data_IF_842770972322
#
_entry.id   IF_842770972322
#
_cell.length_a   1.000
_cell.length_b   1.000
_cell.length_c   1.000
_cell.angle_alpha   90.00
_cell.angle_beta   90.00
_cell.angle_gamma   90.00
#
_symmetry.space_group_name_H-M   'P 1'
#
loop_
_entity.id
_entity.type
_entity.pdbx_description
1 polymer ?
#
# COMPACT_ATOMS: atom_id res chain seq x y z
N UNK A 1 -13.68 -54.00 58.48
CA UNK A 1 -12.23 -54.40 58.83
C UNK A 1 -11.67 -52.62 57.75
N UNK A 2 -12.03 -51.65 58.34
CA UNK A 2 -11.45 -50.60 58.15
C UNK A 2 -9.38 -50.37 58.18
N UNK A 3 -9.12 -50.47 57.46
CA UNK A 3 -7.61 -50.84 57.54
C UNK A 3 -6.98 -48.85 57.75
N UNK A 4 -7.31 -47.82 58.53
CA UNK A 4 -6.47 -46.89 58.53
C UNK A 4 -5.02 -46.87 58.28
N UNK A 5 -5.06 -45.38 57.02
CA UNK A 5 -3.93 -45.51 56.55
C UNK A 5 -2.91 -44.44 57.25
N UNK A 6 -1.51 -44.37 57.44
CA UNK A 6 -0.82 -43.88 58.43
C UNK A 6 -0.62 -42.75 57.85
N UNK A 7 -0.68 -41.53 58.86
CA UNK A 7 -0.79 -39.94 58.94
C UNK A 7 0.35 -38.85 58.41
N UNK A 8 1.15 -39.28 57.93
CA UNK A 8 2.69 -39.10 57.49
C UNK A 8 2.54 -38.69 55.79
N UNK A 9 1.78 -39.42 55.46
CA UNK A 9 1.89 -39.49 53.72
C UNK A 9 0.92 -38.74 52.89
N UNK A 10 -0.13 -38.07 54.00
CA UNK A 10 -1.14 -37.01 53.33
C UNK A 10 -0.10 -35.08 53.38
N UNK A 11 0.65 -34.73 54.73
CA UNK A 11 1.70 -34.19 54.33
C UNK A 11 2.17 -33.59 53.30
N UNK A 12 3.22 -34.93 52.51
CA UNK A 12 4.07 -34.90 51.66
C UNK A 12 3.46 -33.93 50.62
N UNK A 13 1.87 -34.90 49.95
CA UNK A 13 0.97 -34.60 48.70
C UNK A 13 0.44 -32.65 49.18
N UNK A 14 0.73 -32.11 49.93
CA UNK A 14 0.53 -30.66 50.29
C UNK A 14 1.31 -29.57 49.68
N UNK A 15 2.50 -30.12 50.43
CA UNK A 15 3.92 -29.61 50.15
C UNK A 15 4.30 -29.45 48.11
N UNK A 16 3.62 -30.33 47.36
CA UNK A 16 4.34 -30.17 46.29
C UNK A 16 3.39 -29.14 45.10
N UNK A 17 2.24 -28.47 45.15
CA UNK A 17 1.08 -27.62 44.99
C UNK A 17 1.76 -26.56 45.06
N UNK A 18 2.71 -26.10 45.46
CA UNK A 18 3.07 -24.44 45.53
C UNK A 18 4.41 -24.21 44.70
N UNK A 19 4.56 -24.73 43.65
CA UNK A 19 5.21 -24.07 42.70
C UNK A 19 5.10 -22.90 41.96
N UNK A 20 6.10 -21.55 42.26
CA UNK A 20 5.17 -20.40 42.05
C UNK A 20 4.57 -20.07 40.46
N UNK A 21 3.67 -19.32 40.51
CA UNK A 21 2.78 -18.26 39.49
C UNK A 21 3.95 -16.94 39.05
N UNK A 22 5.35 -17.01 39.16
CA UNK A 22 6.25 -16.24 39.20
C UNK A 22 6.96 -16.30 37.84
N UNK A 23 6.49 -17.19 36.83
CA UNK A 23 7.55 -16.81 35.58
C UNK A 23 7.14 -16.44 34.60
N UNK A 24 6.10 -15.38 34.64
CA UNK A 24 5.68 -14.73 33.34
C UNK A 24 5.46 -13.54 33.14
N UNK A 25 6.32 -12.85 34.50
CA UNK A 25 7.07 -11.34 34.25
C UNK A 25 8.14 -11.26 33.26
N UNK A 26 7.61 -11.26 31.94
CA UNK A 26 8.53 -10.90 31.12
C UNK A 26 8.71 -9.48 31.03
N UNK A 27 10.10 -9.14 31.63
CA UNK A 27 10.57 -7.53 31.91
C UNK A 27 10.56 -7.28 30.92
N UNK A 28 9.76 -6.41 30.36
CA UNK A 28 9.92 -5.45 28.87
C UNK A 28 10.39 -4.67 29.23
N UNK A 29 12.22 -5.11 28.65
CA UNK A 29 13.20 -4.17 28.67
C UNK A 29 13.03 -2.83 27.84
N UNK A 30 11.76 -2.93 26.92
CA UNK A 30 11.23 -1.12 26.43
C UNK A 30 10.63 -0.64 27.02
N UNK A 31 10.02 -0.84 27.72
CA UNK A 31 9.65 0.37 28.81
C UNK A 31 9.96 1.68 29.51
N UNK A 32 11.79 1.33 29.60
CA UNK A 32 12.16 2.28 30.53
C UNK A 32 12.75 3.64 29.95
N UNK A 33 12.95 3.15 28.36
CA UNK A 33 13.53 4.30 27.75
C UNK A 33 13.00 5.80 26.93
N UNK A 34 11.17 5.16 27.85
CA UNK A 34 10.35 6.43 27.29
C UNK A 34 9.77 7.21 28.37
N UNK A 35 10.00 6.54 29.30
CA UNK A 35 10.11 7.11 30.83
C UNK A 35 10.02 8.44 31.26
N UNK A 36 9.16 9.38 31.78
CA UNK A 36 9.64 10.98 31.83
C UNK A 36 10.52 11.04 32.15
N UNK A 37 11.79 11.31 32.07
CA UNK A 37 12.54 11.86 32.47
C UNK A 37 12.85 13.61 31.81
N UNK A 38 13.21 14.15 32.03
CA UNK A 38 13.27 15.75 31.24
C UNK A 38 14.48 15.58 30.46
N UNK A 39 14.98 15.56 29.78
CA UNK A 39 16.08 15.23 28.77
C UNK A 39 15.90 16.30 28.26
N UNK A 40 17.53 17.05 27.69
CA UNK A 40 17.65 18.10 26.58
C UNK A 40 17.03 17.39 25.51
N UNK A 41 16.25 18.73 24.83
CA UNK A 41 15.52 18.11 23.68
C UNK A 41 17.49 17.56 22.26
N UNK A 42 18.13 18.41 22.67
CA UNK A 42 19.53 18.14 21.43
C UNK A 42 19.73 16.01 21.82
N UNK A 43 19.64 16.05 23.18
CA UNK A 43 20.41 14.58 23.69
C UNK A 43 19.25 13.86 23.14
N UNK A 44 17.57 14.06 23.04
CA UNK A 44 16.81 13.34 23.03
C UNK A 44 16.97 12.53 21.74
N UNK A 45 16.56 13.64 20.98
CA UNK A 45 16.98 13.83 19.45
C UNK A 45 17.93 12.81 18.92
N UNK A 46 19.17 12.83 19.30
CA UNK A 46 20.30 12.37 19.07
C UNK A 46 20.49 10.76 19.07
N UNK A 47 19.66 10.18 20.77
CA UNK A 47 19.35 9.21 21.06
C UNK A 47 18.40 8.41 19.86
N UNK A 48 17.18 9.31 19.50
CA UNK A 48 16.55 8.95 18.62
C UNK A 48 17.06 8.16 17.44
N UNK A 49 17.97 9.31 17.29
CA UNK A 49 18.69 9.10 15.68
C UNK A 49 19.67 7.98 15.60
N UNK A 50 20.35 7.86 16.78
CA UNK A 50 21.13 6.51 16.59
C UNK A 50 20.27 5.41 17.09
N UNK A 51 19.14 5.20 17.66
CA UNK A 51 18.29 3.86 17.72
C UNK A 51 17.65 4.07 16.07
N UNK A 52 17.49 4.80 15.20
CA UNK A 52 17.31 4.51 13.74
C UNK A 52 18.53 4.31 12.94
N UNK A 53 19.72 4.48 13.29
CA UNK A 53 20.75 4.31 12.75
C UNK A 53 21.12 2.78 12.92
N UNK A 54 20.53 2.22 13.84
CA UNK A 54 20.90 1.15 14.42
C UNK A 54 20.10 -0.20 14.08
N UNK A 55 18.85 0.44 13.59
CA UNK A 55 17.72 -0.41 12.73
C UNK A 55 17.21 -0.90 13.56
N UNK A 56 17.01 -0.02 14.83
CA UNK A 56 15.62 -0.41 15.69
C UNK A 56 14.29 0.62 15.56
N UNK A 57 14.07 0.65 14.74
CA UNK A 57 13.14 1.68 14.02
C UNK A 57 11.89 2.01 15.11
N UNK A 58 10.94 1.14 15.48
CA UNK A 58 10.03 1.32 16.16
C UNK A 58 10.84 1.83 17.34
N UNK A 59 11.91 1.62 18.11
CA UNK A 59 12.30 2.54 19.18
C UNK A 59 12.34 3.99 19.15
N UNK A 60 13.24 3.65 17.79
CA UNK A 60 13.23 5.31 17.37
C UNK A 60 12.45 5.91 17.08
N UNK A 61 11.33 5.70 16.46
CA UNK A 61 10.03 6.63 16.37
C UNK A 61 9.07 6.53 17.85
N UNK A 62 9.15 6.07 18.78
CA UNK A 62 8.69 6.34 20.00
C UNK A 62 9.63 7.23 20.89
N UNK A 63 10.86 7.12 20.56
CA UNK A 63 12.13 8.61 21.33
C UNK A 63 11.41 9.96 20.07
N UNK A 64 11.41 9.54 19.03
CA UNK A 64 11.14 10.80 18.24
C UNK A 64 9.75 11.64 18.60
N UNK A 65 8.68 10.33 19.03
CA UNK A 65 7.62 11.01 19.35
C UNK A 65 7.74 11.42 20.68
N UNK A 66 8.56 11.33 21.34
CA UNK A 66 9.28 11.79 22.73
C UNK A 66 9.82 13.47 22.62
N UNK A 67 10.78 13.57 21.88
CA UNK A 67 11.24 14.82 21.45
C UNK A 67 9.51 15.93 21.03
N UNK A 68 8.96 15.38 20.06
CA UNK A 68 7.36 16.27 20.42
C UNK A 68 7.18 16.53 21.59
N UNK A 69 6.65 15.49 22.15
CA UNK A 69 5.92 15.71 22.92
C UNK A 69 5.95 16.47 24.33
N UNK A 70 7.84 16.50 24.92
CA UNK A 70 8.37 17.14 25.96
C UNK A 70 8.80 18.51 25.13
N UNK A 71 8.70 19.05 23.93
CA UNK A 71 9.61 20.13 23.68
C UNK A 71 8.72 20.53 22.49
N UNK A 72 7.25 20.72 22.10
CA UNK A 72 6.54 20.65 21.05
C UNK A 72 7.08 21.87 20.21
N UNK A 73 7.33 23.16 20.59
CA UNK A 73 7.98 24.07 19.87
C UNK A 73 9.26 24.27 19.69
N UNK A 74 9.78 23.21 19.70
CA UNK A 74 11.49 23.25 19.46
C UNK A 74 11.64 23.32 17.87
N UNK A 75 12.83 24.00 17.22
CA UNK A 75 13.01 23.08 16.01
C UNK A 75 13.39 21.89 15.55
N UNK A 76 13.92 21.20 17.10
CA UNK A 76 13.91 19.72 16.87
C UNK A 76 12.64 19.30 16.98
N UNK A 77 11.99 19.48 17.59
CA UNK A 77 10.16 18.66 17.36
C UNK A 77 9.82 18.55 15.95
N UNK A 78 9.73 19.91 15.43
CA UNK A 78 9.42 19.46 13.54
C UNK A 78 10.47 18.66 12.80
N UNK A 79 11.62 18.21 12.98
CA UNK A 79 12.24 17.61 12.83
C UNK A 79 12.13 16.07 12.98
N UNK A 80 11.09 16.11 14.34
CA UNK A 80 11.91 14.86 15.23
C UNK A 80 10.43 14.30 15.10
N UNK A 81 9.16 15.03 14.63
CA UNK A 81 8.13 14.51 13.76
C UNK A 81 8.21 13.81 12.44
N UNK A 82 8.77 14.30 11.56
CA UNK A 82 8.96 13.74 10.21
C UNK A 82 10.24 12.93 9.71
N UNK A 83 10.36 12.65 10.97
CA UNK A 83 11.72 11.70 11.70
C UNK A 83 11.33 10.61 12.42
N UNK A 84 9.97 10.58 12.99
CA UNK A 84 9.38 9.54 13.93
C UNK A 84 8.09 8.98 12.60
N UNK A 85 7.70 9.61 11.54
CA UNK A 85 7.05 9.17 10.36
C UNK A 85 7.81 8.44 9.68
N UNK A 86 9.31 8.73 9.61
CA UNK A 86 9.88 7.73 8.51
C UNK A 86 10.78 6.36 9.24
N UNK A 87 10.70 6.55 11.07
CA UNK A 87 11.18 5.78 11.16
C UNK A 87 9.61 4.27 12.07
N UNK A 88 8.68 4.76 11.46
CA UNK A 88 7.57 4.25 11.52
C UNK A 88 7.36 3.42 10.47
N UNK A 89 7.55 4.19 9.01
CA UNK A 89 7.99 3.58 7.82
C UNK A 89 8.32 2.47 7.82
N UNK A 90 9.87 2.68 7.85
CA UNK A 90 10.79 1.70 8.19
C UNK A 90 10.61 0.42 9.12
N UNK A 91 9.67 0.41 10.05
CA UNK A 91 9.23 -0.62 11.05
C UNK A 91 8.21 -1.23 10.50
N UNK A 92 7.50 -0.49 9.16
CA UNK A 92 6.47 -1.32 8.62
C UNK A 92 5.23 -0.88 9.26
N UNK A 93 5.04 0.09 10.27
CA UNK A 93 3.76 0.27 10.55
C UNK A 93 3.16 1.68 10.19
N UNK A 94 2.95 1.03 9.08
CA UNK A 94 2.07 2.37 7.88
C UNK A 94 1.10 3.25 8.50
N UNK A 95 0.27 3.06 9.40
CA UNK A 95 -0.74 3.82 9.48
C UNK A 95 -0.51 4.70 10.77
N UNK A 96 0.82 4.53 11.74
CA UNK A 96 1.34 5.50 12.13
C UNK A 96 2.13 6.97 11.58
N UNK A 97 2.85 5.81 10.72
CA UNK A 97 3.93 6.43 9.54
C UNK A 97 3.02 7.38 8.42
N UNK A 98 1.75 7.09 8.28
CA UNK A 98 0.61 8.03 7.75
C UNK A 98 0.16 8.99 8.77
N UNK A 99 -0.03 8.68 9.60
CA UNK A 99 -0.75 9.53 10.49
C UNK A 99 0.58 10.58 11.10
N UNK A 100 1.53 10.68 11.95
CA UNK A 100 2.55 11.09 11.94
C UNK A 100 2.41 11.84 10.49
N UNK A 101 3.28 11.71 9.69
CA UNK A 101 3.57 12.59 8.43
C UNK A 101 2.32 13.30 7.73
N UNK A 102 1.09 13.34 8.15
CA UNK A 102 -0.07 14.20 7.71
C UNK A 102 -0.71 15.15 9.11
N UNK A 103 -0.07 14.70 10.10
CA UNK A 103 -0.07 16.05 11.33
C UNK A 103 1.09 16.80 11.32
N UNK A 104 2.18 16.58 9.93
CA UNK A 104 3.43 17.19 10.41
C UNK A 104 2.93 18.18 9.20
N UNK A 105 1.90 17.69 7.95
CA UNK A 105 1.94 19.02 6.95
C UNK A 105 0.36 19.40 7.54
N UNK A 106 -0.29 19.22 8.51
CA UNK A 106 -1.34 19.76 9.25
C UNK A 106 -0.89 21.36 9.84
N UNK A 107 0.05 20.90 10.81
CA UNK A 107 1.19 22.22 11.25
C UNK A 107 1.88 22.98 10.78
N UNK A 108 2.23 22.44 9.59
CA UNK A 108 3.30 23.16 8.90
C UNK A 108 3.11 22.96 7.36
N UNK A 109 2.18 22.85 6.88
CA UNK A 109 1.64 22.94 5.43
C UNK A 109 2.77 23.79 4.55
N UNK A 110 3.28 25.07 4.50
CA UNK A 110 4.77 25.48 3.94
C UNK A 110 5.85 25.47 4.00
N UNK A 111 5.91 24.16 4.76
CA UNK A 111 7.45 23.91 5.20
C UNK A 111 8.30 23.50 3.75
N UNK A 112 9.65 23.43 3.73
CA UNK A 112 10.31 22.93 2.97
C UNK A 112 10.24 21.23 2.90
N UNK A 113 9.84 20.49 3.59
CA UNK A 113 10.07 19.04 3.90
C UNK A 113 8.39 18.29 3.54
N UNK A 114 7.65 19.43 3.25
CA UNK A 114 6.16 18.97 2.99
C UNK A 114 6.27 18.13 1.92
N UNK A 115 6.92 17.92 0.78
CA UNK A 115 7.01 17.25 -0.45
C UNK A 115 7.55 15.75 0.09
N UNK A 116 9.02 16.05 0.83
CA UNK A 116 8.93 14.77 1.48
C UNK A 116 7.93 14.18 2.49
N UNK A 117 7.15 14.72 2.96
CA UNK A 117 5.82 14.26 4.29
C UNK A 117 5.09 13.54 3.12
N UNK A 118 4.71 14.56 1.92
CA UNK A 118 3.46 13.62 1.34
C UNK A 118 3.92 12.42 0.20
N UNK A 119 5.00 12.55 0.04
CA UNK A 119 5.90 11.21 -0.36
C UNK A 119 5.90 9.59 0.73
N UNK A 120 6.16 10.09 1.69
CA UNK A 120 6.43 9.21 3.15
C UNK A 120 4.80 8.64 2.51
N UNK A 121 3.89 9.60 2.57
CA UNK A 121 2.27 8.91 2.81
C UNK A 121 2.32 8.55 1.48
N UNK A 122 2.60 8.55 0.56
CA UNK A 122 2.41 7.85 -0.77
C UNK A 122 3.21 6.08 -0.75
N UNK A 123 4.15 6.61 -0.19
CA UNK A 123 5.03 5.23 -0.46
C UNK A 123 4.75 3.99 0.79
N UNK A 124 3.80 4.72 1.96
CA UNK A 124 3.61 3.86 3.05
C UNK A 124 2.22 3.35 2.13
N UNK A 125 1.18 3.47 0.89
CA UNK A 125 -0.07 3.32 0.63
C UNK A 125 0.64 2.13 -0.55
N UNK A 126 1.72 2.46 -0.90
CA UNK A 126 2.08 1.94 -2.34
C UNK A 126 2.80 0.33 -2.01
N UNK A 127 3.29 0.74 -0.80
CA UNK A 127 4.00 -0.61 -0.17
C UNK A 127 2.85 -2.07 0.12
N UNK A 128 1.82 -1.41 0.89
CA UNK A 128 0.83 -1.97 1.05
C UNK A 128 -0.31 -2.67 -0.23
N UNK A 129 0.08 -2.33 -1.41
CA UNK A 129 -0.61 -2.92 -2.91
C UNK A 129 -0.24 -4.62 -2.37
N UNK A 130 -1.40 -4.95 -2.38
CA UNK A 130 -1.15 -6.74 -2.64
C UNK A 130 -1.72 -6.86 -4.04
N UNK A 131 -2.07 -8.44 -4.28
CA UNK A 131 -2.45 -9.08 -5.58
C UNK A 131 -3.78 -8.09 -6.04
N UNK A 132 -3.54 -7.77 -7.26
CA UNK A 132 -4.89 -7.45 -8.25
C UNK A 132 -6.04 -8.23 -7.98
N UNK A 133 -6.26 -9.63 -7.25
CA UNK A 133 -7.45 -10.11 -6.66
C UNK A 133 -8.20 -9.95 -5.62
N UNK A 134 -7.21 -8.95 -4.67
CA UNK A 134 -7.97 -8.29 -3.73
C UNK A 134 -8.82 -7.22 -3.68
N UNK A 135 -8.99 -6.22 -2.77
CA UNK A 135 -9.44 -4.99 -2.75
C UNK A 135 -8.38 -4.18 -3.31
N UNK A 136 -9.03 -3.13 -3.80
CA UNK A 136 -8.05 -2.31 -4.62
C UNK A 136 -8.02 -0.74 -4.00
N UNK A 137 -8.98 -0.51 -2.54
CA UNK A 137 -8.83 0.96 -1.60
C UNK A 137 -7.25 1.54 -1.72
N UNK A 138 -6.62 0.23 -0.91
CA UNK A 138 -4.72 0.65 -0.80
C UNK A 138 -4.48 1.11 -1.94
N UNK A 139 -4.57 0.51 -3.49
CA UNK A 139 -4.13 0.86 -4.13
C UNK A 139 -4.28 2.19 -4.97
N UNK A 140 -6.01 2.59 -4.86
CA UNK A 140 -6.64 3.88 -5.30
C UNK A 140 -5.89 4.88 -4.37
N UNK A 141 -5.64 4.52 -2.68
CA UNK A 141 -5.23 5.82 -2.39
C UNK A 141 -3.52 5.82 -2.81
N UNK A 142 -2.88 4.78 -2.88
CA UNK A 142 -1.67 4.84 -3.14
C UNK A 142 -1.58 5.88 -4.97
N UNK A 143 -2.63 6.00 -5.77
CA UNK A 143 -2.42 6.63 -7.04
C UNK A 143 -3.08 7.68 -6.27
N UNK A 144 -3.98 8.29 -5.46
CA UNK A 144 -4.29 9.45 -5.28
C UNK A 144 -3.77 10.81 -4.42
N UNK A 145 -2.93 9.71 -3.42
CA UNK A 145 -1.17 10.37 -2.75
C UNK A 145 -0.29 10.68 -3.86
N UNK A 146 0.15 9.83 -4.61
CA UNK A 146 1.11 10.35 -5.50
C UNK A 146 1.10 11.43 -6.15
N UNK A 147 -0.28 11.55 -6.86
CA UNK A 147 -1.32 12.27 -7.54
C UNK A 147 -1.35 13.57 -7.13
N UNK A 148 -1.36 13.98 -5.47
CA UNK A 148 -1.79 15.16 -4.82
C UNK A 148 -0.10 15.44 -4.93
N UNK A 149 1.01 14.98 -4.26
CA UNK A 149 2.55 15.07 -4.23
C UNK A 149 3.04 15.53 -6.05
N UNK A 150 2.87 15.25 -6.84
CA UNK A 150 3.05 15.53 -8.57
C UNK A 150 2.31 16.60 -8.56
N UNK A 151 1.22 17.29 -8.47
CA UNK A 151 0.43 18.68 -8.58
C UNK A 151 0.90 19.43 -7.84
N UNK A 152 1.02 19.62 -7.04
CA UNK A 152 1.63 20.18 -5.16
C UNK A 152 2.64 20.58 -5.99
N UNK A 153 4.02 20.04 -6.13
CA UNK A 153 5.35 19.33 -5.66
C UNK A 153 5.96 19.62 -7.13
N UNK A 154 5.55 19.59 -8.12
CA UNK A 154 5.81 19.36 -9.95
C UNK A 154 7.96 18.68 -9.45
N UNK A 155 7.98 19.90 -9.56
CA UNK A 155 9.50 19.73 -9.64
C UNK A 155 10.34 19.40 -8.45
N UNK A 156 10.01 18.72 -7.68
CA UNK A 156 10.78 18.02 -7.19
C UNK A 156 11.20 16.87 -7.83
N UNK A 157 12.21 16.32 -6.78
CA UNK A 157 12.85 14.42 -6.77
C UNK A 157 11.74 13.42 -6.28
N UNK A 158 11.24 14.08 -5.40
CA UNK A 158 9.94 12.92 -5.37
C UNK A 158 8.49 12.55 -6.03
N UNK A 159 8.61 13.77 -6.94
CA UNK A 159 7.19 13.81 -8.04
C UNK A 159 8.33 12.93 -8.98
N UNK A 160 9.13 13.50 -9.45
CA UNK A 160 9.87 12.73 -10.07
C UNK A 160 9.69 10.56 -10.31
N UNK A 161 10.33 10.64 -9.00
CA UNK A 161 9.91 9.08 -8.69
C UNK A 161 8.20 8.66 -8.52
N UNK A 162 7.85 9.68 -7.91
CA UNK A 162 6.29 9.11 -8.10
C UNK A 162 5.39 9.01 -9.32
N UNK A 163 5.92 9.53 -10.45
CA UNK A 163 5.64 9.88 -11.85
C UNK A 163 5.84 8.37 -12.09
N UNK A 164 6.77 7.43 -12.09
CA UNK A 164 7.09 6.26 -12.34
C UNK A 164 6.32 5.36 -11.59
N UNK A 165 6.05 5.53 -10.56
CA UNK A 165 5.09 4.87 -9.24
C UNK A 165 3.49 4.89 -9.90
N UNK A 166 3.37 6.10 -10.24
CA UNK A 166 1.72 6.21 -10.74
C UNK A 166 1.71 5.57 -11.95
N UNK A 167 2.85 4.98 -13.20
CA UNK A 167 2.29 4.49 -13.96
C UNK A 167 2.27 2.61 -13.40
N UNK A 168 2.99 2.43 -12.90
CA UNK A 168 2.80 0.95 -12.05
C UNK A 168 1.85 0.81 -11.16
N UNK A 169 1.20 1.29 -10.60
CA UNK A 169 -0.28 1.44 -10.00
C UNK A 169 -1.20 1.81 -10.28
N UNK A 170 -0.97 2.59 -11.73
CA UNK A 170 -2.25 2.41 -12.90
C UNK A 170 -2.04 1.12 -13.46
N UNK A 171 -0.88 0.23 -13.88
CA UNK A 171 -0.92 -0.66 -14.67
C UNK A 171 -2.15 -2.08 -13.84
N UNK A 172 -1.54 -1.97 -12.48
CA UNK A 172 -2.46 -2.82 -11.68
C UNK A 172 -3.81 -2.95 -11.50
N UNK A 173 -3.78 -1.26 -11.27
CA UNK A 173 -5.68 -0.95 -11.42
C UNK A 173 -6.12 -1.71 -12.63
N UNK A 174 -5.49 -1.09 -13.55
CA UNK A 174 -5.99 -1.85 -14.93
C UNK A 174 -5.89 -3.45 -14.91
N UNK A 175 -4.82 -4.50 -14.84
CA UNK A 175 -4.98 -5.56 -14.22
C UNK A 175 -6.15 -5.81 -13.45
N UNK A 176 -6.54 -5.59 -12.30
CA UNK A 176 -7.70 -5.78 -12.09
C UNK A 176 -9.19 -5.93 -12.74
N UNK A 177 -8.99 -4.29 -13.65
CA UNK A 177 -10.25 -4.71 -14.52
C UNK A 177 -10.17 -5.37 -15.64
N UNK A 178 -8.93 -5.85 -16.29
CA UNK A 178 -9.01 -7.01 -16.73
C UNK A 178 -9.12 -8.71 -16.49
N UNK A 179 -9.00 -8.66 -15.23
CA UNK A 179 -9.46 -9.94 -14.27
C UNK A 179 -10.63 -10.22 -14.41
N UNK A 180 -11.26 -9.39 -14.29
CA UNK A 180 -12.98 -9.11 -13.79
C UNK A 180 -13.79 -9.41 -15.16
N UNK A 181 -12.88 -8.58 -16.18
CA UNK A 181 -13.43 -8.80 -17.73
C UNK A 181 -13.48 -9.60 -18.21
N UNK A 182 -12.22 -10.76 -18.34
CA UNK A 182 -11.89 -11.89 -18.36
C UNK A 182 -13.07 -12.95 -17.94
N UNK A 183 -13.29 -12.89 -16.43
CA UNK A 183 -14.08 -13.73 -15.68
C UNK A 183 -15.51 -13.96 -16.82
N UNK A 184 -16.13 -12.54 -16.77
CA UNK A 184 -17.16 -12.63 -17.60
C UNK A 184 -17.03 -12.66 -18.84
N UNK A 185 -16.14 -12.77 -19.38
CA UNK A 185 -16.24 -13.31 -20.64
C UNK A 185 -16.24 -14.31 -20.96
N UNK A 186 -15.34 -15.72 -20.12
CA UNK A 186 -15.43 -16.64 -20.23
C UNK A 186 -16.74 -16.99 -19.60
N UNK A 187 -17.49 -16.54 -19.07
CA UNK A 187 -19.28 -17.01 -18.92
C UNK A 187 -19.91 -16.32 -19.98
N UNK A 188 -19.35 -15.55 -20.92
CA UNK A 188 -20.32 -15.19 -22.09
C UNK A 188 -21.28 -14.18 -21.59
N UNK A 189 -20.77 -13.59 -20.16
CA UNK A 189 -22.00 -12.65 -19.78
C UNK A 189 -20.64 -10.99 -20.94
N UNK A 190 -21.20 -10.81 -22.21
CA UNK A 190 -20.23 -9.91 -23.02
C UNK A 190 -20.66 -8.54 -22.57
N UNK A 191 -21.68 -8.00 -21.92
CA UNK A 191 -21.98 -6.92 -21.71
C UNK A 191 -21.24 -6.29 -20.65
N UNK A 192 -21.20 -7.26 -19.71
CA UNK A 192 -20.55 -7.22 -18.52
C UNK A 192 -19.09 -7.15 -18.77
N UNK A 193 -18.70 -7.97 -19.34
CA UNK A 193 -16.76 -7.79 -20.05
C UNK A 193 -16.61 -6.34 -20.82
N UNK A 194 -17.66 -6.13 -21.67
CA UNK A 194 -17.05 -4.79 -22.23
C UNK A 194 -17.22 -3.92 -21.65
N UNK A 195 -17.90 -3.28 -20.36
CA UNK A 195 -17.71 -2.49 -19.73
C UNK A 195 -16.60 -2.25 -18.36
N UNK A 196 -15.71 -3.77 -18.22
CA UNK A 196 -14.58 -3.79 -17.71
C UNK A 196 -13.76 -3.74 -18.79
N UNK A 197 -13.89 -3.76 -19.87
CA UNK A 197 -11.94 -3.77 -20.62
C UNK A 197 -12.44 -2.22 -21.43
N UNK A 198 -13.69 -1.46 -21.73
CA UNK A 198 -13.98 -0.50 -21.52
C UNK A 198 -13.23 0.76 -20.70
N UNK A 199 -13.37 0.20 -19.57
CA UNK A 199 -12.82 1.23 -18.25
C UNK A 199 -11.28 0.89 -18.37
N UNK A 200 -10.21 -0.08 -18.65
CA UNK A 200 -9.13 -0.18 -19.31
C UNK A 200 -8.49 0.81 -20.41
N UNK A 201 -9.37 0.83 -21.36
CA UNK A 201 -9.08 2.28 -22.41
C UNK A 201 -9.63 3.53 -22.20
N UNK A 202 -10.64 3.59 -21.65
CA UNK A 202 -10.96 5.16 -20.78
C UNK A 202 -9.83 5.75 -19.48
N UNK A 203 -9.49 4.57 -18.84
CA UNK A 203 -9.08 5.80 -17.64
C UNK A 203 -7.68 5.00 -17.54
N UNK A 204 -7.15 3.64 -18.10
CA UNK A 204 -5.81 3.33 -17.88
C UNK A 204 -5.17 2.99 -19.83
N UNK A 205 -5.62 3.97 -20.20
CA UNK A 205 -4.78 3.75 -21.66
C UNK A 205 -3.26 3.60 -22.17
N UNK A 206 -2.58 3.97 -21.34
CA UNK A 206 -0.75 3.97 -21.40
C UNK A 206 -0.26 2.73 -20.36
N UNK A 207 -1.35 1.91 -20.21
CA UNK A 207 -0.97 0.12 -19.39
C UNK A 207 -0.59 -0.10 -20.74
N UNK A 208 0.36 -1.36 -20.12
CA UNK A 208 0.65 -3.16 -20.79
C UNK A 208 -0.77 -3.20 -20.94
N UNK A 209 -1.46 -3.39 -20.36
CA UNK A 209 -3.12 -4.08 -20.72
C UNK A 209 -3.97 -3.27 -21.90
N UNK A 210 -3.38 -2.43 -22.40
CA UNK A 210 -4.53 -1.37 -23.55
C UNK A 210 -4.68 -2.52 -24.50
N UNK A 211 -3.74 -3.21 -25.14
CA UNK A 211 -4.12 -3.62 -26.79
C UNK A 211 -4.67 -4.85 -26.17
N UNK A 212 -4.28 -5.44 -25.03
CA UNK A 212 -5.58 -6.95 -24.77
C UNK A 212 -7.02 -6.45 -24.59
N UNK A 213 -7.15 -5.36 -23.86
CA UNK A 213 -8.29 -4.83 -23.73
C UNK A 213 -9.01 -4.39 -24.80
N UNK A 214 -8.48 -3.79 -25.67
CA UNK A 214 -8.87 -3.33 -26.98
C UNK A 214 -9.13 -4.51 -27.96
N UNK A 215 -8.23 -5.82 -27.81
CA UNK A 215 -8.79 -7.22 -28.47
C UNK A 215 -9.95 -7.96 -27.93
N UNK A 216 -9.77 -7.85 -26.71
CA UNK A 216 -11.37 -8.70 -25.83
C UNK A 216 -12.43 -7.78 -25.97
N UNK A 217 -12.49 -6.52 -26.16
CA UNK A 217 -13.49 -5.81 -26.66
C UNK A 217 -13.78 -6.00 -28.10
N UNK A 218 -13.23 -6.29 -29.24
CA UNK A 218 -13.41 -6.55 -30.63
C UNK A 218 -13.85 -8.02 -30.34
N UNK A 219 -13.39 -9.04 -29.63
CA UNK A 219 -14.07 -10.14 -29.48
C UNK A 219 -15.89 -10.06 -28.95
N UNK A 220 -15.65 -9.10 -27.80
CA UNK A 220 -16.90 -9.44 -27.24
C UNK A 220 -18.23 -8.61 -27.76
N UNK A 221 -17.95 -7.45 -28.94
CA UNK A 221 -18.83 -6.88 -29.76
C UNK A 221 -19.28 -7.66 -30.67
N UNK A 222 -18.01 -8.72 -31.37
CA UNK A 222 -18.29 -9.62 -32.30
C UNK A 222 -19.68 -11.09 -31.60
N UNK A 223 -19.24 -11.05 -30.59
CA UNK A 223 -20.07 -12.19 -29.54
C UNK A 223 -21.28 -11.67 -29.37
N UNK A 224 -21.72 -10.31 -29.29
CA UNK A 224 -22.74 -9.50 -29.00
C UNK A 224 -23.56 -9.03 -29.94
N UNK A 225 -22.72 -9.27 -31.60
CA UNK A 225 -23.57 -9.20 -32.83
C UNK A 225 -23.72 -7.42 -33.06
N UNK A 226 -22.25 -6.67 -32.42
CA UNK A 226 -22.48 -5.39 -32.84
C UNK A 226 -20.81 -5.16 -33.65
N UNK A 227 -20.62 -5.50 -35.04
CA UNK A 227 -19.58 -5.74 -35.80
C UNK A 227 -18.93 -4.40 -35.59
N UNK A 228 -19.79 -2.96 -35.93
CA UNK A 228 -19.03 -1.71 -35.70
C UNK A 228 -18.66 -1.50 -35.21
N UNK A 229 -18.87 -1.45 -33.38
CA UNK A 229 -18.23 -1.19 -32.43
C UNK A 229 -16.89 -2.54 -32.27
N UNK A 230 -16.80 -3.83 -32.67
CA UNK A 230 -15.89 -4.15 -32.89
C UNK A 230 -14.93 -3.84 -34.23
N UNK A 231 -15.20 -3.69 -35.02
CA UNK A 231 -13.94 -2.85 -36.20
C UNK A 231 -13.71 -1.70 -35.31
N UNK A 232 -14.29 -0.78 -34.62
CA UNK A 232 -13.60 0.85 -34.29
C UNK A 232 -12.75 -0.39 -33.12
N UNK A 233 -12.69 -1.10 -32.36
CA UNK A 233 -11.99 -1.20 -31.36
C UNK A 233 -10.43 -1.48 -32.31
N UNK A 234 -10.71 -2.60 -33.20
CA UNK A 234 -9.81 -3.16 -33.81
C UNK A 234 -9.08 -1.86 -34.96
N UNK A 235 -9.58 -1.29 -35.09
CA UNK A 235 -8.65 -0.29 -35.99
C UNK A 235 -8.24 0.75 -35.12
N UNK A 236 -8.97 1.40 -33.68
CA UNK A 236 -7.57 1.69 -32.61
C UNK A 236 -6.39 0.92 -31.84
N UNK A 237 -6.71 -0.13 -32.04
CA UNK A 237 -5.76 -1.05 -31.25
C UNK A 237 -4.89 -1.20 -32.54
N UNK A 238 -5.10 -1.22 -34.30
CA UNK A 238 -4.42 -1.23 -35.33
C UNK A 238 -3.52 -0.11 -35.82
N UNK A 239 -4.23 1.18 -34.92
CA UNK A 239 -3.46 2.14 -35.22
C UNK A 239 -2.58 2.59 -34.46
N UNK A 240 -2.83 2.22 -32.99
CA UNK A 240 -1.75 2.55 -32.18
C UNK A 240 -0.83 1.24 -31.26
N UNK A 241 -1.05 -0.01 -32.05
CA UNK A 241 -0.49 -1.18 -31.63
C UNK A 241 -0.53 -1.69 -32.79
N UNK A 242 0.32 -1.95 -34.12
CA UNK A 242 0.20 -2.69 -35.04
C UNK A 242 0.85 -3.87 -35.27
N UNK A 243 2.61 -3.81 -34.60
CA UNK A 243 2.91 -4.71 -34.36
C UNK A 243 2.61 -5.73 -32.93
N UNK A 244 1.52 -5.54 -32.40
CA UNK A 244 0.87 -6.66 -31.26
C UNK A 244 0.50 -7.70 -32.01
N UNK A 245 1.00 -9.09 -31.50
CA UNK A 245 0.14 -10.04 -31.18
C UNK A 245 -1.28 -9.92 -31.12
N UNK A 246 -1.93 -9.00 -30.37
CA UNK A 246 -3.19 -8.85 -30.28
C UNK A 246 -4.16 -8.18 -31.06
N UNK A 247 -3.58 -7.14 -31.93
CA UNK A 247 -4.00 -6.50 -33.26
C UNK A 247 -4.30 -7.90 -34.44
N UNK A 248 -2.94 -8.20 -34.47
CA UNK A 248 -3.15 -9.68 -35.60
C UNK A 248 -4.54 -10.51 -35.42
N UNK A 249 -4.18 -10.81 -34.07
CA UNK A 249 -6.06 -11.59 -33.61
C UNK A 249 -7.20 -10.63 -33.69
N UNK A 250 -7.15 -9.63 -33.51
CA UNK A 250 -7.96 -8.77 -33.75
C UNK A 250 -8.92 -8.93 -34.71
N UNK A 251 -7.11 -8.64 -36.21
CA UNK A 251 -7.94 -8.09 -37.27
C UNK A 251 -8.71 -9.73 -38.38
N UNK A 252 -7.66 -11.10 -37.72
CA UNK A 252 -7.93 -12.40 -38.07
C UNK A 252 -10.10 -12.40 -37.67
N UNK A 253 -10.59 -11.97 -36.69
CA UNK A 253 -11.27 -11.81 -35.87
C UNK A 253 -12.41 -11.24 -36.86
N UNK A 254 -12.15 -10.43 -36.93
CA UNK A 254 -12.52 -8.79 -37.60
C UNK A 254 -13.22 -9.41 -39.31
N UNK A 255 -12.05 -10.17 -40.04
CA UNK A 255 -12.34 -10.13 -41.07
C UNK A 255 -13.01 -11.57 -41.24
N UNK A 256 -13.00 -12.50 -40.91
CA UNK A 256 -13.96 -13.42 -39.92
C UNK A 256 -15.66 -13.40 -40.13
N UNK A 257 -15.84 -12.41 -38.96
CA UNK A 257 -16.58 -12.21 -38.36
C UNK A 257 -17.72 -11.27 -38.94
N UNK A 258 -16.92 -10.37 -39.25
CA UNK A 258 -17.58 -9.19 -40.03
C UNK A 258 -16.73 -8.20 -41.10
N UNK A 259 -16.84 -8.73 -42.29
CA UNK A 259 -16.34 -8.14 -43.42
C UNK A 259 -16.69 -6.81 -43.91
N UNK A 260 -15.87 -6.14 -43.97
CA UNK A 260 -16.60 -5.23 -44.68
C UNK A 260 -17.23 -5.58 -46.26
N UNK A 261 -18.16 -4.79 -46.22
CA UNK A 261 -19.30 -4.59 -47.49
C UNK A 261 -18.13 -4.42 -48.74
#
# INVERSE_FOLDING_TARGET
MLRTMPRPLAILLVAAAVVPLGACAGRNKHASDTSYVARDVSTLYITAKDRLDRGQYTLAAGLFDEVERQHPYSLWARRAQLMGAFSYYLAKEHTKSIDSARRFLSIHPGNKDAPYALYLIALNYYEQIEDVNRDQSITQQALDSLGELIRRYPDTRFAADARLKVDLVRDHLAGKEMEIGRFYQRRKEWLASIIRFRKVIDEYQTTTHAPEALMRLTESYLALGVPEEARKAAAVLGANYPGSKWYARAYELVQKNAPAA
#
